data_IF_770365637560
#
_entry.id   IF_770365637560
#
_cell.length_a   1.000
_cell.length_b   1.000
_cell.length_c   1.000
_cell.angle_alpha   90.00
_cell.angle_beta   90.00
_cell.angle_gamma   90.00
#
_symmetry.space_group_name_H-M   'P 1'
#
loop_
_entity.id
_entity.type
_entity.pdbx_description
1 polymer ?
#
# COMPACT_ATOMS: atom_id res chain seq x y z
N UNK A 1 -5.37 -41.90 18.01
CA UNK A 1 -5.75 -40.44 18.70
C UNK A 1 -4.45 -39.57 18.54
N UNK A 2 -4.61 -39.45 17.42
CA UNK A 2 -3.15 -38.02 17.01
C UNK A 2 -2.69 -37.11 17.33
N UNK A 3 -1.67 -36.92 18.40
CA UNK A 3 -1.10 -35.54 18.82
C UNK A 3 -1.40 -34.35 18.05
N UNK A 4 -1.66 -33.23 18.09
CA UNK A 4 -1.43 -32.12 17.36
C UNK A 4 -0.32 -31.92 17.83
N UNK A 5 0.72 -31.45 16.72
CA UNK A 5 1.82 -30.82 17.48
C UNK A 5 1.88 -28.91 16.87
N UNK A 6 1.39 -28.83 18.38
CA UNK A 6 1.86 -27.33 18.22
C UNK A 6 3.05 -26.40 17.24
N UNK A 7 2.52 -25.44 16.71
CA UNK A 7 3.35 -24.99 15.65
C UNK A 7 3.70 -23.52 16.13
N UNK A 8 5.32 -23.47 16.89
CA UNK A 8 5.56 -22.56 17.53
C UNK A 8 6.09 -21.60 16.54
N UNK A 9 5.32 -20.35 16.26
CA UNK A 9 5.92 -19.14 15.76
C UNK A 9 6.84 -18.60 16.39
N UNK A 10 7.94 -18.43 15.90
CA UNK A 10 9.16 -17.70 16.37
C UNK A 10 9.11 -15.94 15.73
N UNK A 11 9.00 -15.73 16.67
CA UNK A 11 8.95 -13.95 16.45
C UNK A 11 10.53 -13.37 15.99
N UNK A 12 9.99 -12.73 15.05
CA UNK A 12 10.63 -12.71 13.72
C UNK A 12 11.56 -11.13 14.55
N UNK A 13 12.43 -10.83 14.47
CA UNK A 13 13.17 -9.37 15.22
C UNK A 13 13.18 -8.30 14.38
N UNK A 14 12.50 -7.14 14.61
CA UNK A 14 12.54 -6.60 13.80
C UNK A 14 14.18 -5.98 13.67
N UNK A 15 14.58 -5.50 12.38
CA UNK A 15 16.37 -5.42 11.96
C UNK A 15 16.18 -3.93 11.95
N UNK A 16 15.40 -3.26 11.99
CA UNK A 16 15.90 -1.93 11.39
C UNK A 16 16.05 -0.72 12.75
N UNK A 17 16.96 -0.27 13.29
CA UNK A 17 17.38 0.71 14.00
C UNK A 17 17.29 1.79 13.04
N UNK A 18 16.59 3.09 13.36
CA UNK A 18 16.34 4.21 12.64
C UNK A 18 17.54 4.61 12.03
N UNK A 19 17.46 5.12 10.82
CA UNK A 19 17.57 6.32 10.16
C UNK A 19 16.01 6.97 9.62
N UNK A 20 16.91 8.40 10.09
CA UNK A 20 15.76 9.22 9.79
C UNK A 20 15.81 9.33 8.00
N UNK A 21 15.13 8.76 6.86
CA UNK A 21 15.17 8.94 5.80
C UNK A 21 14.00 10.57 5.58
N UNK A 22 14.41 11.81 5.50
CA UNK A 22 13.85 12.64 4.95
C UNK A 22 12.73 12.08 3.40
N UNK A 23 11.50 12.36 3.54
CA UNK A 23 10.87 11.89 2.87
C UNK A 23 11.20 12.55 1.37
N UNK A 24 11.98 11.82 0.72
CA UNK A 24 12.17 12.26 -0.75
C UNK A 24 11.16 11.68 -1.43
N UNK A 25 10.52 10.76 -1.49
CA UNK A 25 9.27 10.32 -2.30
C UNK A 25 7.86 11.31 -2.07
N UNK A 26 7.77 12.26 -1.19
CA UNK A 26 6.33 12.65 -1.25
C UNK A 26 6.03 13.95 -2.60
N UNK A 27 7.33 13.82 -3.45
CA UNK A 27 7.39 14.30 -4.30
C UNK A 27 6.85 15.01 -5.32
N UNK A 28 5.83 13.57 -5.82
CA UNK A 28 4.90 12.87 -6.30
C UNK A 28 3.89 12.18 -6.29
N UNK A 29 3.23 12.39 -5.42
CA UNK A 29 2.11 11.56 -4.39
C UNK A 29 0.80 12.34 -4.93
N UNK A 30 0.26 11.75 -5.32
CA UNK A 30 -1.64 12.22 -6.10
C UNK A 30 -2.52 11.02 -5.28
N UNK A 31 -3.35 11.63 -4.57
CA UNK A 31 -4.50 11.07 -4.01
C UNK A 31 -5.64 11.59 -4.61
N UNK A 32 -6.49 10.77 -5.40
CA UNK A 32 -7.75 11.05 -5.59
C UNK A 32 -9.29 9.91 -5.12
N UNK A 33 -10.07 10.84 -4.86
CA UNK A 33 -10.76 9.87 -4.89
C UNK A 33 -12.01 9.97 -6.34
N UNK A 34 -12.33 8.59 -6.66
CA UNK A 34 -12.27 8.00 -7.56
C UNK A 34 -13.96 7.64 -7.29
N UNK A 35 -15.71 8.23 -8.45
CA UNK A 35 -16.56 7.70 -8.19
C UNK A 35 -16.88 6.50 -8.94
N UNK A 36 -17.24 5.61 -8.07
CA UNK A 36 -17.62 4.32 -8.73
C UNK A 36 -19.33 3.83 -8.78
N UNK A 37 -19.99 2.92 -9.67
CA UNK A 37 -21.02 1.90 -9.30
C UNK A 37 -21.36 2.02 -8.09
N UNK A 38 -20.09 1.53 -7.16
CA UNK A 38 -20.81 1.22 -6.12
C UNK A 38 -20.24 1.69 -5.07
N UNK A 39 -19.75 2.61 -5.31
CA UNK A 39 -19.27 4.33 -3.99
C UNK A 39 -18.32 4.58 -4.93
N UNK A 40 -17.40 5.49 -3.53
CA UNK A 40 -16.14 6.26 -3.76
C UNK A 40 -15.23 5.06 -3.01
N UNK A 41 -14.25 5.06 -4.40
CA UNK A 41 -12.98 4.56 -3.94
C UNK A 41 -11.88 5.55 -3.52
N UNK A 42 -10.86 5.53 -2.49
CA UNK A 42 -9.04 6.44 -2.39
C UNK A 42 -8.19 6.06 -3.36
N UNK A 43 -8.01 6.23 -4.02
CA UNK A 43 -6.23 5.92 -5.01
C UNK A 43 -5.26 7.04 -4.75
N UNK A 44 -4.08 6.77 -4.70
CA UNK A 44 -2.92 7.41 -4.28
C UNK A 44 -2.03 7.45 -5.68
N UNK A 45 -1.82 7.61 -6.24
CA UNK A 45 -0.83 7.78 -7.50
C UNK A 45 0.86 7.85 -7.27
N UNK A 46 1.61 7.09 -7.47
CA UNK A 46 2.69 7.41 -7.24
C UNK A 46 3.53 7.94 -8.54
N UNK A 47 4.33 8.60 -8.61
CA UNK A 47 5.21 9.11 -10.14
C UNK A 47 4.87 9.21 -11.45
N UNK A 48 5.55 9.33 -12.55
CA UNK A 48 4.71 10.04 -13.93
C UNK A 48 4.51 9.03 -14.64
N UNK A 49 2.77 9.22 -15.01
CA UNK A 49 2.07 8.49 -16.24
C UNK A 49 2.87 8.71 -17.44
N UNK A 50 3.87 7.57 -18.13
CA UNK A 50 4.30 7.61 -19.70
C UNK A 50 3.15 6.69 -20.52
N UNK A 51 2.78 7.53 -21.61
CA UNK A 51 1.77 7.41 -21.79
C UNK A 51 1.77 5.79 -22.59
N UNK A 52 2.28 4.97 -22.76
CA UNK A 52 2.98 3.83 -23.19
C UNK A 52 3.39 2.68 -22.43
N UNK A 53 3.73 2.90 -20.94
CA UNK A 53 4.20 2.05 -20.07
C UNK A 53 2.65 2.41 -19.01
N UNK A 54 2.36 0.50 -18.49
CA UNK A 54 1.50 -0.20 -18.23
C UNK A 54 1.53 0.66 -16.94
N UNK A 55 0.43 1.01 -16.46
CA UNK A 55 0.53 0.94 -14.23
C UNK A 55 0.34 0.05 -13.16
N UNK A 56 1.28 -0.02 -12.31
CA UNK A 56 1.33 -1.43 -11.41
C UNK A 56 0.51 -1.07 -10.24
N UNK A 57 -0.69 -1.61 -10.63
CA UNK A 57 -1.60 -1.66 -9.61
C UNK A 57 -1.66 -2.21 -8.23
N UNK A 58 -1.77 -1.63 -6.90
CA UNK A 58 -1.93 -2.73 -5.85
C UNK A 58 -3.07 -2.64 -4.88
N UNK A 59 -3.14 -3.64 -4.62
CA UNK A 59 -4.51 -3.90 -3.52
C UNK A 59 -4.10 -4.70 -2.72
N UNK A 60 -4.86 -3.91 -1.25
CA UNK A 60 -3.94 -4.64 0.26
C UNK A 60 -5.13 -5.28 0.30
N UNK A 61 -3.98 -6.11 1.62
CA UNK A 61 -5.39 -7.22 1.96
C UNK A 61 -6.03 -6.73 3.54
N UNK A 62 -6.89 -8.07 4.01
CA UNK A 62 -7.48 -7.13 5.29
C UNK A 62 -6.91 -6.45 6.50
N UNK A 63 -7.39 -5.79 6.87
CA UNK A 63 -7.00 -4.68 8.00
C UNK A 63 -6.00 -3.96 7.86
N UNK A 64 -5.27 -3.87 6.39
CA UNK A 64 -3.98 -3.33 5.93
C UNK A 64 -4.84 -2.01 5.58
N UNK A 65 -4.05 -1.26 4.62
CA UNK A 65 -4.54 -0.23 3.65
C UNK A 65 -3.00 -0.10 2.90
N UNK A 66 -3.02 0.77 2.07
CA UNK A 66 -1.62 0.88 1.01
C UNK A 66 -0.75 1.02 1.45
N UNK A 67 -0.47 1.48 2.68
CA UNK A 67 0.40 2.77 3.25
C UNK A 67 1.25 1.26 4.07
N UNK A 68 0.37 0.31 5.58
CA UNK A 68 0.74 -0.85 6.08
C UNK A 68 1.10 -2.07 4.76
N UNK A 69 0.66 -2.14 3.75
CA UNK A 69 0.69 -3.38 3.22
C UNK A 69 2.18 -3.42 1.97
N UNK A 70 2.37 -1.59 1.79
CA UNK A 70 2.92 -1.63 -0.20
C UNK A 70 4.10 -0.72 0.08
N UNK A 71 4.09 -0.09 1.43
CA UNK A 71 5.01 1.02 1.67
C UNK A 71 6.39 0.32 1.63
N UNK A 72 6.28 -0.60 2.70
CA UNK A 72 7.90 -1.23 2.76
C UNK A 72 8.71 -1.54 1.39
N UNK A 73 7.81 -2.11 1.04
CA UNK A 73 8.37 -3.10 -0.77
C UNK A 73 8.34 -1.78 -1.58
N UNK A 74 7.52 -0.73 -2.02
CA UNK A 74 7.77 -0.10 -2.68
C UNK A 74 8.85 0.92 -2.95
N UNK A 75 9.21 1.44 -1.15
CA UNK A 75 10.07 2.21 -0.75
C UNK A 75 11.01 1.68 -0.64
N UNK A 76 11.47 0.20 -0.66
CA UNK A 76 12.61 -0.55 -0.87
C UNK A 76 13.93 -0.12 -2.12
N UNK A 77 15.14 0.07 -1.85
CA UNK A 77 15.75 0.62 -2.42
C UNK A 77 16.10 0.08 -4.11
N UNK A 78 15.74 -1.33 -4.02
CA UNK A 78 15.72 -2.46 -5.29
C UNK A 78 14.48 -1.91 -6.03
N UNK A 79 13.24 -1.87 -5.60
CA UNK A 79 11.74 -1.67 -5.88
C UNK A 79 12.04 0.11 -6.38
N UNK A 80 12.85 1.19 -6.75
CA UNK A 80 13.31 2.17 -7.09
C UNK A 80 13.72 2.44 -8.35
N UNK A 81 14.49 0.44 -8.76
CA UNK A 81 14.84 0.28 -10.29
C UNK A 81 13.32 -0.39 -10.82
N UNK A 82 12.86 -0.40 -10.25
CA UNK A 82 11.42 -0.66 -11.15
C UNK A 82 10.47 0.31 -11.36
N UNK A 83 10.33 0.89 -10.44
CA UNK A 83 9.22 2.37 -10.16
C UNK A 83 10.04 3.56 -10.48
N UNK A 84 11.14 3.63 -11.49
CA UNK A 84 11.12 4.96 -12.05
C UNK A 84 10.87 4.67 -13.24
N UNK A 85 9.99 3.71 -13.47
CA UNK A 85 9.76 2.86 -15.05
C UNK A 85 8.41 2.65 -15.19
N UNK A 86 7.76 2.67 -13.99
CA UNK A 86 6.07 2.40 -14.09
C UNK A 86 5.36 3.31 -12.92
N UNK A 87 4.49 3.92 -13.12
CA UNK A 87 3.52 4.46 -12.90
C UNK A 87 2.99 3.62 -11.47
N UNK A 88 2.66 4.23 -10.47
CA UNK A 88 2.33 3.03 -9.18
C UNK A 88 0.87 3.83 -9.20
N UNK A 89 -0.57 2.88 -8.90
CA UNK A 89 -1.77 3.00 -8.69
C UNK A 89 -2.01 2.12 -7.13
N UNK A 90 -2.17 2.85 -6.03
CA UNK A 90 -2.07 2.37 -4.85
C UNK A 90 -4.02 2.73 -4.70
N UNK A 91 -4.51 1.35 -4.02
CA UNK A 91 -5.75 1.25 -4.49
C UNK A 91 -6.18 0.58 -2.71
N UNK A 92 -7.20 2.06 -1.91
CA UNK A 92 -7.40 1.51 -0.64
C UNK A 92 -8.70 1.22 -0.71
N UNK A 93 -8.93 -0.44 -0.10
CA UNK A 93 -10.95 -0.99 -0.19
C UNK A 93 -11.23 0.65 0.57
N UNK A 94 -12.85 0.35 0.02
CA UNK A 94 -14.00 1.23 0.91
C UNK A 94 -13.79 1.44 2.17
N UNK A 95 -13.04 2.25 2.95
CA UNK A 95 -13.87 2.83 3.99
C UNK A 95 -12.43 2.54 4.95
N UNK A 96 -10.80 1.70 4.48
CA UNK A 96 -9.52 1.79 4.56
C UNK A 96 -8.64 2.63 4.56
N UNK A 97 -8.97 3.64 3.70
CA UNK A 97 -8.12 5.20 3.63
C UNK A 97 -7.72 5.47 5.12
N UNK A 98 -6.48 5.97 5.43
CA UNK A 98 -6.40 7.08 6.86
C UNK A 98 -7.64 7.66 7.09
N UNK A 99 -7.99 8.01 8.24
CA UNK A 99 -9.06 8.67 8.19
C UNK A 99 -10.53 8.56 7.35
N UNK A 100 -10.80 7.52 7.17
CA UNK A 100 -12.11 7.46 6.63
C UNK A 100 -13.13 7.56 7.83
N UNK A 101 -14.14 8.12 7.39
CA UNK A 101 -15.53 7.84 7.99
C UNK A 101 -15.95 6.70 8.23
N UNK A 102 -16.69 6.21 9.24
CA UNK A 102 -17.25 5.06 9.50
C UNK A 102 -18.19 4.82 9.06
N UNK A 103 -19.23 4.03 8.35
CA UNK A 103 -19.84 3.51 7.15
C UNK A 103 -21.31 3.71 8.25
N UNK A 104 -22.22 4.17 7.89
CA UNK A 104 -23.74 4.54 8.15
C UNK A 104 -23.92 3.15 9.22
N UNK A 105 -24.41 2.72 10.23
CA UNK A 105 -25.04 1.73 10.46
C UNK A 105 -26.05 1.70 10.22
N UNK A 106 -26.52 0.46 9.44
CA UNK A 106 -27.53 0.37 8.42
C UNK A 106 -28.70 0.49 9.71
#
# INVERSE_FOLDING_TARGET
MEELHDVQLTEIKPLLTGQNRSNLQDVNCKEHDVETAHGVLHVTMRGVVKGNQPTILTYHDIGLNHKSCFNTLFNFEDMQEVTQHFSVLHVDAPGQQDNAPIFPTG
#
